data_IF_815766674723
#
_entry.id   IF_815766674723
#
_cell.length_a   1.000
_cell.length_b   1.000
_cell.length_c   1.000
_cell.angle_alpha   90.00
_cell.angle_beta   90.00
_cell.angle_gamma   90.00
#
_symmetry.space_group_name_H-M   'P 1'
#
loop_
_entity.id
_entity.type
_entity.pdbx_description
1 polymer ?
#
# COMPACT_ATOMS: atom_id res chain seq x y z
N UNK A 1 5.50 47.78 -17.56
CA UNK A 1 3.91 47.14 -16.78
C UNK A 1 5.23 46.19 -16.01
N UNK A 2 5.10 46.50 -14.26
CA UNK A 2 5.56 45.90 -13.50
C UNK A 2 5.17 44.70 -13.12
N UNK A 3 5.65 43.17 -12.74
CA UNK A 3 4.88 42.34 -12.43
C UNK A 3 4.94 42.41 -10.85
N UNK A 4 3.07 42.16 -10.20
CA UNK A 4 3.02 41.97 -8.95
C UNK A 4 3.40 40.68 -8.33
N UNK A 5 3.89 40.84 -6.98
CA UNK A 5 4.09 39.36 -6.33
C UNK A 5 3.13 38.83 -5.53
N UNK A 6 2.78 37.53 -6.47
CA UNK A 6 1.61 36.95 -5.83
C UNK A 6 2.53 35.69 -4.34
N UNK A 7 1.59 36.28 -3.36
CA UNK A 7 1.92 35.64 -2.07
C UNK A 7 1.12 34.32 -2.15
N UNK A 8 1.47 33.40 -2.13
CA UNK A 8 1.48 32.29 -1.22
C UNK A 8 1.10 31.67 0.15
N UNK A 9 -0.53 31.58 -0.28
CA UNK A 9 -1.09 31.73 1.16
C UNK A 9 -0.81 30.08 1.09
N UNK A 10 0.08 29.28 2.50
CA UNK A 10 -0.47 28.07 2.47
C UNK A 10 -1.81 27.83 3.41
N UNK A 11 -2.84 27.55 3.05
CA UNK A 11 -3.71 26.60 3.89
C UNK A 11 -3.67 25.41 4.18
N UNK A 12 -3.08 25.20 5.01
CA UNK A 12 -3.01 23.50 5.57
C UNK A 12 -4.14 23.16 5.31
N UNK A 13 -4.92 22.36 4.95
CA UNK A 13 -6.00 21.89 5.11
C UNK A 13 -5.76 20.44 5.64
N UNK A 14 -6.08 20.72 7.30
CA UNK A 14 -5.83 19.47 8.30
C UNK A 14 -7.22 18.72 8.10
N UNK A 15 -7.76 17.49 7.39
CA UNK A 15 -9.01 16.75 7.23
C UNK A 15 -8.62 15.90 8.72
N UNK A 16 -9.23 16.06 9.71
CA UNK A 16 -9.52 15.15 11.05
C UNK A 16 -9.69 13.15 10.08
N UNK A 17 -8.71 12.78 10.64
CA UNK A 17 -8.79 11.02 10.96
C UNK A 17 -9.21 11.02 12.21
N UNK A 18 -10.74 10.36 12.05
CA UNK A 18 -11.55 10.12 12.27
C UNK A 18 -10.71 8.65 13.11
N UNK A 19 -10.63 8.33 14.71
CA UNK A 19 -9.65 6.95 14.78
C UNK A 19 -8.77 6.64 15.79
N UNK A 20 -8.02 7.68 16.14
CA UNK A 20 -6.56 7.19 16.92
C UNK A 20 -7.03 7.83 17.95
N UNK A 21 -7.07 6.66 19.24
CA UNK A 21 -7.62 7.66 20.95
C UNK A 21 -5.82 7.81 20.82
N UNK A 22 -6.48 8.57 22.07
CA UNK A 22 -5.07 10.17 22.48
C UNK A 22 -3.75 9.31 23.41
N UNK A 23 -4.17 7.58 23.53
CA UNK A 23 -3.29 7.56 24.66
C UNK A 23 -2.07 6.47 24.44
N UNK A 24 -1.82 6.61 22.96
CA UNK A 24 -0.45 5.60 22.49
C UNK A 24 0.76 6.78 22.63
N UNK A 25 0.48 8.31 22.65
CA UNK A 25 1.90 9.73 22.35
C UNK A 25 2.26 9.90 23.59
N UNK A 26 1.62 9.76 25.11
CA UNK A 26 1.91 9.82 26.51
C UNK A 26 2.79 9.51 26.92
N UNK A 27 3.25 8.26 26.59
CA UNK A 27 4.27 7.45 27.61
C UNK A 27 5.74 7.89 27.01
N UNK A 28 6.07 8.54 26.13
CA UNK A 28 7.50 8.82 25.91
C UNK A 28 8.23 9.80 25.73
N UNK A 29 7.22 10.53 26.84
CA UNK A 29 7.68 11.91 27.39
C UNK A 29 7.98 12.17 29.11
N UNK A 30 8.23 11.47 29.81
CA UNK A 30 7.88 11.35 31.45
C UNK A 30 9.54 10.99 31.90
N UNK A 31 10.26 12.15 31.87
CA UNK A 31 11.41 11.80 32.78
C UNK A 31 12.64 13.31 32.29
N UNK A 32 11.96 14.32 32.84
CA UNK A 32 13.60 15.24 33.28
C UNK A 32 12.51 16.21 33.99
N UNK A 33 12.27 15.91 35.09
CA UNK A 33 11.99 17.20 36.05
C UNK A 33 12.99 17.44 37.19
N UNK A 34 13.66 18.17 36.39
CA UNK A 34 15.03 18.49 37.41
C UNK A 34 15.57 20.23 37.78
N UNK A 35 14.28 21.27 37.75
CA UNK A 35 14.58 22.75 37.84
C UNK A 35 15.55 23.05 39.17
N UNK A 36 17.32 22.62 39.24
CA UNK A 36 18.08 23.32 39.58
C UNK A 36 17.74 24.39 40.00
N UNK A 37 17.83 24.78 40.99
CA UNK A 37 17.49 26.64 41.44
C UNK A 37 19.39 26.91 40.93
N UNK A 38 19.22 27.82 39.66
CA UNK A 38 20.17 29.06 40.05
C UNK A 38 20.25 30.42 40.75
N UNK A 39 21.25 30.34 41.44
CA UNK A 39 21.65 31.48 41.99
C UNK A 39 22.50 32.17 40.74
N UNK A 40 22.41 33.26 41.45
CA UNK A 40 22.98 34.71 40.50
C UNK A 40 24.64 34.52 40.94
N UNK A 41 25.52 33.96 40.09
CA UNK A 41 26.58 34.36 39.84
C UNK A 41 27.37 35.66 38.92
N UNK A 42 27.96 36.73 39.18
CA UNK A 42 28.16 37.59 38.66
C UNK A 42 28.86 37.91 37.17
N UNK A 43 28.81 38.33 36.11
CA UNK A 43 29.85 38.98 35.74
C UNK A 43 31.28 38.33 35.28
N UNK A 44 30.97 37.41 34.24
CA UNK A 44 32.47 37.43 33.74
C UNK A 44 31.95 37.09 31.94
N UNK A 45 30.95 36.88 31.70
CA UNK A 45 30.19 36.43 30.61
C UNK A 45 30.23 36.88 29.08
N UNK A 46 30.29 38.42 28.89
CA UNK A 46 30.35 39.15 27.60
C UNK A 46 30.80 38.78 26.38
N UNK A 47 31.84 37.92 26.65
CA UNK A 47 33.00 37.48 25.44
C UNK A 47 32.31 36.12 25.01
N UNK A 48 31.78 35.30 26.02
CA UNK A 48 31.36 33.98 25.58
C UNK A 48 29.93 33.84 24.90
N UNK A 49 28.87 34.91 25.33
CA UNK A 49 27.37 35.29 24.53
C UNK A 49 27.91 35.59 23.29
N UNK A 50 28.74 36.41 23.30
CA UNK A 50 29.12 36.66 21.79
C UNK A 50 29.72 35.28 20.36
N UNK A 51 30.08 34.31 20.93
CA UNK A 51 30.82 33.21 20.80
C UNK A 51 29.21 32.54 20.31
N UNK A 52 28.22 32.06 21.48
CA UNK A 52 26.90 31.19 21.40
C UNK A 52 25.95 31.99 20.54
N UNK A 53 26.01 33.54 20.19
CA UNK A 53 25.34 34.36 19.36
C UNK A 53 25.46 33.83 17.84
N UNK A 54 27.15 33.72 17.65
CA UNK A 54 27.37 33.40 16.19
C UNK A 54 27.38 32.02 16.06
N UNK A 55 27.78 31.25 17.20
CA UNK A 55 27.07 29.50 16.62
C UNK A 55 26.02 29.16 16.57
N UNK A 56 24.65 29.75 16.84
CA UNK A 56 23.38 29.99 17.03
C UNK A 56 23.16 30.08 15.71
N UNK A 57 23.13 31.36 14.97
CA UNK A 57 23.04 32.21 13.50
C UNK A 57 23.30 31.05 12.39
N UNK A 58 24.99 30.68 12.75
CA UNK A 58 25.43 29.31 11.29
C UNK A 58 24.62 27.68 11.65
N UNK A 59 24.10 27.65 13.16
CA UNK A 59 23.33 26.40 12.99
C UNK A 59 22.15 26.46 12.57
N UNK A 60 21.21 27.89 12.50
CA UNK A 60 19.80 28.23 12.14
C UNK A 60 19.90 28.17 10.46
N UNK A 61 21.07 28.37 10.31
CA UNK A 61 21.09 29.23 8.41
C UNK A 61 21.46 27.49 7.90
N UNK A 62 22.35 26.72 8.57
CA UNK A 62 22.56 24.81 8.39
C UNK A 62 21.00 24.63 8.49
N UNK A 63 20.20 24.92 9.19
CA UNK A 63 19.14 24.00 9.36
C UNK A 63 17.48 24.50 8.00
N UNK A 64 18.03 26.11 7.70
CA UNK A 64 16.98 26.13 6.73
C UNK A 64 17.64 26.32 5.29
N UNK A 65 19.25 25.54 4.88
CA UNK A 65 19.60 24.80 3.70
C UNK A 65 19.14 23.50 3.85
N UNK A 66 18.98 22.76 4.97
CA UNK A 66 18.64 21.60 4.93
C UNK A 66 16.90 21.26 4.30
N UNK A 67 16.22 22.64 4.00
CA UNK A 67 15.03 22.22 3.52
C UNK A 67 14.48 22.41 1.72
N UNK A 68 14.99 21.40 1.31
CA UNK A 68 13.92 21.55 -0.32
C UNK A 68 15.32 21.13 -1.20
N UNK A 69 15.90 19.89 -1.56
CA UNK A 69 16.37 19.72 -2.43
C UNK A 69 16.16 18.00 -3.21
N UNK A 70 14.83 18.19 -2.78
CA UNK A 70 13.68 16.90 -3.16
C UNK A 70 13.68 16.91 -5.05
N UNK A 71 14.37 16.38 -5.61
CA UNK A 71 14.23 16.69 -7.10
C UNK A 71 12.47 16.20 -7.27
N UNK A 72 12.00 17.49 -7.88
CA UNK A 72 10.44 17.40 -8.48
C UNK A 72 10.23 15.49 -9.07
N UNK A 73 9.36 15.02 -8.61
CA UNK A 73 9.12 13.77 -9.33
C UNK A 73 8.59 14.33 -10.83
N UNK A 74 9.19 13.85 -11.61
CA UNK A 74 8.84 14.19 -12.78
C UNK A 74 7.62 13.56 -13.44
N UNK A 75 6.58 14.54 -14.08
CA UNK A 75 5.42 14.08 -14.35
C UNK A 75 4.83 13.24 -14.67
N UNK A 76 5.18 12.75 -16.15
CA UNK A 76 5.22 11.03 -16.29
C UNK A 76 5.17 9.87 -15.02
N UNK A 77 5.92 9.98 -14.18
CA UNK A 77 5.84 9.54 -13.14
C UNK A 77 5.14 8.99 -11.89
N UNK A 78 4.35 10.46 -11.86
CA UNK A 78 3.10 10.77 -11.34
C UNK A 78 1.65 10.45 -12.11
N UNK A 79 1.61 10.19 -13.76
CA UNK A 79 0.60 10.27 -14.40
C UNK A 79 0.61 8.66 -14.16
N UNK A 80 1.77 8.05 -14.64
CA UNK A 80 1.53 6.43 -14.49
C UNK A 80 1.42 5.94 -13.22
N UNK A 81 2.00 6.41 -12.54
CA UNK A 81 1.45 5.85 -10.82
C UNK A 81 -0.15 6.23 -10.71
N UNK A 82 -0.25 7.51 -11.14
CA UNK A 82 -2.20 7.94 -10.26
C UNK A 82 -2.89 6.89 -11.74
N UNK A 83 -2.26 6.61 -13.01
CA UNK A 83 -3.18 5.84 -13.82
C UNK A 83 -3.30 4.52 -13.63
N UNK A 84 -2.55 3.58 -12.94
CA UNK A 84 -1.86 1.99 -12.75
C UNK A 84 -2.91 2.32 -11.05
N UNK A 85 -3.45 3.08 -10.25
CA UNK A 85 -3.80 3.36 -9.18
C UNK A 85 -5.11 2.84 -9.54
N UNK A 86 -5.63 3.86 -10.63
CA UNK A 86 -7.21 3.89 -11.01
C UNK A 86 -7.48 2.62 -11.66
N UNK A 87 -6.42 1.89 -12.32
CA UNK A 87 -6.82 0.71 -13.22
C UNK A 87 -6.57 -0.35 -12.32
N UNK A 88 -5.96 -0.49 -11.22
CA UNK A 88 -6.22 -1.67 -10.34
C UNK A 88 -7.88 -0.99 -9.43
N UNK A 89 -7.91 0.24 -9.14
CA UNK A 89 -9.14 0.40 -8.19
C UNK A 89 -10.22 -0.40 -9.24
N UNK A 90 -10.08 0.35 -10.47
CA UNK A 90 -11.37 -0.48 -11.11
C UNK A 90 -11.92 -1.63 -12.03
N UNK A 91 -10.96 -2.20 -11.67
CA UNK A 91 -10.52 -3.74 -11.76
C UNK A 91 -11.30 -4.38 -10.72
N UNK A 92 -10.77 -3.95 -9.55
CA UNK A 92 -11.32 -4.49 -8.16
C UNK A 92 -13.07 -4.43 -8.09
N UNK A 93 -13.26 -2.95 -8.56
CA UNK A 93 -14.67 -2.72 -8.33
C UNK A 93 -15.18 -3.19 -9.49
N UNK A 94 -15.02 -4.09 -10.61
CA UNK A 94 -15.64 -4.52 -11.29
C UNK A 94 -15.40 -3.87 -12.91
N UNK A 95 -14.81 -2.70 -13.03
CA UNK A 95 -15.02 -1.73 -14.34
C UNK A 95 -13.94 -2.26 -15.39
N UNK A 96 -13.91 -3.30 -16.15
CA UNK A 96 -13.20 -3.48 -16.85
C UNK A 96 -12.53 -2.65 -17.87
N UNK A 97 -13.95 -2.02 -18.17
CA UNK A 97 -13.30 -0.81 -19.58
C UNK A 97 -12.95 0.59 -18.70
N UNK A 98 -12.82 0.93 -17.66
CA UNK A 98 -12.26 1.85 -16.70
C UNK A 98 -10.69 1.57 -16.77
N UNK A 99 -10.62 -0.09 -16.39
CA UNK A 99 -9.18 -0.66 -16.08
C UNK A 99 -8.28 -0.61 -17.48
N UNK A 100 -8.96 -1.22 -18.50
CA UNK A 100 -8.23 -1.28 -19.32
C UNK A 100 -7.76 0.09 -19.93
N UNK A 101 -8.41 1.48 -20.15
CA UNK A 101 -8.14 2.59 -20.58
C UNK A 101 -7.13 3.38 -19.45
N UNK A 102 -7.30 2.79 -18.25
CA UNK A 102 -5.94 3.47 -17.39
C UNK A 102 -4.86 2.80 -17.18
N UNK A 103 -5.17 1.37 -17.49
CA UNK A 103 -3.72 0.55 -17.58
C UNK A 103 -2.85 1.04 -19.06
N UNK A 104 -4.17 1.56 -20.39
CA UNK A 104 -3.17 1.82 -21.46
C UNK A 104 -2.86 3.28 -21.10
N UNK A 105 -2.89 4.11 -20.39
CA UNK A 105 -2.59 5.29 -19.83
C UNK A 105 -1.29 5.37 -19.28
N UNK A 106 -1.24 4.61 -18.13
CA UNK A 106 0.05 4.23 -17.31
C UNK A 106 1.25 3.18 -17.93
N UNK A 107 0.91 2.78 -18.89
CA UNK A 107 1.85 1.97 -20.31
C UNK A 107 2.39 2.84 -21.27
N UNK A 108 1.66 4.46 -21.45
CA UNK A 108 2.30 4.96 -22.40
C UNK A 108 2.73 6.25 -21.54
N UNK A 109 2.88 6.31 -20.33
CA UNK A 109 3.58 7.51 -19.88
C UNK A 109 4.67 7.07 -19.03
N UNK A 110 5.07 5.57 -19.02
CA UNK A 110 6.01 4.70 -18.90
C UNK A 110 6.92 4.44 -19.89
N UNK A 111 6.26 4.31 -20.92
CA UNK A 111 6.78 3.92 -22.58
C UNK A 111 7.64 4.77 -23.19
N UNK A 112 7.35 6.46 -22.88
CA UNK A 112 8.22 7.68 -23.15
C UNK A 112 9.76 7.67 -22.55
N UNK A 113 9.84 6.43 -21.53
CA UNK A 113 11.18 6.50 -20.85
C UNK A 113 11.93 5.66 -21.38
N UNK A 114 11.47 4.69 -22.77
CA UNK A 114 12.32 3.59 -23.03
C UNK A 114 12.66 2.33 -21.80
N UNK A 115 12.03 2.54 -20.80
CA UNK A 115 12.58 1.75 -19.67
C UNK A 115 11.49 0.03 -19.78
N UNK A 116 11.73 -0.79 -20.18
CA UNK A 116 11.48 -1.78 -19.71
C UNK A 116 11.20 -2.40 -19.02
N UNK A 117 11.98 -2.32 -17.96
CA UNK A 117 12.24 -2.65 -16.20
C UNK A 117 11.06 -1.84 -15.14
N UNK A 118 10.83 -0.58 -15.32
CA UNK A 118 9.53 -0.03 -15.52
C UNK A 118 8.11 -0.50 -15.92
N UNK A 119 7.80 -0.89 -17.47
CA UNK A 119 7.08 -1.37 -17.60
C UNK A 119 6.70 -2.77 -16.86
N UNK A 120 7.63 -3.23 -17.18
CA UNK A 120 7.40 -4.97 -16.36
C UNK A 120 6.75 -4.60 -15.19
N UNK A 121 7.30 -3.74 -13.99
CA UNK A 121 6.44 -3.31 -12.94
C UNK A 121 5.06 -2.63 -13.60
N UNK A 122 4.60 -2.18 -14.08
CA UNK A 122 3.35 -1.78 -14.78
C UNK A 122 2.79 -3.38 -14.64
N UNK A 123 3.02 -4.13 -15.59
CA UNK A 123 2.17 -5.29 -15.81
C UNK A 123 2.41 -6.17 -14.53
N UNK A 124 2.98 -6.37 -13.58
CA UNK A 124 3.32 -7.09 -12.19
C UNK A 124 2.05 -6.16 -11.27
N UNK A 125 1.56 -5.13 -11.42
CA UNK A 125 0.69 -4.20 -10.65
C UNK A 125 -0.97 -4.96 -10.97
N UNK A 126 -1.17 -5.07 -12.73
CA UNK A 126 -1.94 -5.74 -12.98
C UNK A 126 -2.27 -7.13 -12.79
N UNK A 127 -1.44 -7.82 -12.81
CA UNK A 127 -1.16 -9.19 -12.13
C UNK A 127 -1.60 -9.23 -10.28
N UNK A 128 -1.24 -8.79 -10.08
CA UNK A 128 -1.50 -8.33 -8.32
C UNK A 128 -2.72 -8.19 -8.22
N UNK A 129 -3.08 -7.20 -9.24
CA UNK A 129 -4.88 -7.07 -8.91
C UNK A 129 -5.57 -8.06 -9.06
N UNK A 130 -5.30 -8.67 -10.00
CA UNK A 130 -5.90 -9.97 -10.46
C UNK A 130 -5.75 -11.21 -9.86
N UNK A 131 -4.78 -11.34 -9.10
CA UNK A 131 -4.71 -12.06 -7.80
C UNK A 131 -5.36 -12.18 -6.69
N UNK A 132 -5.69 -10.75 -6.32
CA UNK A 132 -6.14 -10.54 -5.54
C UNK A 132 -7.76 -10.81 -5.54
N UNK A 133 -7.98 -11.24 -6.50
CA UNK A 133 -9.68 -11.66 -6.81
C UNK A 133 -9.80 -12.58 -7.30
N UNK A 134 -8.50 -13.97 -7.26
CA UNK A 134 -8.33 -14.88 -7.26
C UNK A 134 -8.09 -15.00 -9.06
N UNK A 135 -8.19 -14.41 -9.79
CA UNK A 135 -7.74 -14.22 -11.22
C UNK A 135 -6.47 -15.11 -11.39
N UNK A 136 -6.09 -16.33 -11.45
CA UNK A 136 -4.37 -16.55 -11.58
C UNK A 136 -4.15 -16.94 -13.29
N UNK A 137 -4.80 -16.19 -14.07
CA UNK A 137 -4.54 -16.45 -15.57
C UNK A 137 -2.93 -15.51 -15.79
N UNK A 138 -1.99 -16.40 -16.99
CA UNK A 138 -0.77 -15.79 -17.35
C UNK A 138 -0.51 -14.62 -17.09
N UNK A 139 0.42 -14.21 -16.57
CA UNK A 139 0.97 -12.85 -16.36
C UNK A 139 1.62 -12.37 -17.87
N UNK A 140 1.01 -12.47 -19.05
CA UNK A 140 1.69 -12.78 -20.58
C UNK A 140 2.30 -11.28 -20.44
N UNK A 141 1.67 -9.97 -20.36
CA UNK A 141 2.57 -8.73 -20.28
C UNK A 141 3.90 -8.44 -19.94
N UNK A 142 3.66 -9.07 -18.28
CA UNK A 142 5.25 -9.15 -17.67
C UNK A 142 6.44 -10.30 -18.10
N UNK A 143 5.83 -11.63 -18.91
CA UNK A 143 6.56 -12.73 -19.30
C UNK A 143 7.69 -12.04 -20.48
N UNK A 144 6.65 -11.30 -21.49
CA UNK A 144 7.71 -10.73 -22.63
C UNK A 144 8.51 -9.33 -22.17
N UNK A 145 8.83 -8.96 -20.65
CA UNK A 145 9.54 -8.35 -20.41
C UNK A 145 10.40 -8.91 -18.93
N UNK A 146 10.11 -10.22 -19.05
CA UNK A 146 10.69 -10.39 -17.97
C UNK A 146 12.47 -10.47 -17.83
N UNK A 147 12.94 -10.36 -19.28
CA UNK A 147 14.38 -10.47 -19.24
C UNK A 147 15.13 -8.92 -18.75
N UNK A 148 14.50 -8.52 -19.04
CA UNK A 148 14.46 -6.80 -18.56
C UNK A 148 14.35 -6.75 -17.46
N UNK A 149 13.25 -7.23 -16.68
CA UNK A 149 12.73 -6.65 -15.13
C UNK A 149 14.52 -6.83 -13.98
N UNK A 150 13.96 -5.67 -13.14
CA UNK A 150 14.37 -6.17 -12.17
C UNK A 150 14.19 -7.07 -11.32
N UNK A 151 15.88 -7.28 -10.53
CA UNK A 151 15.62 -8.81 -9.14
C UNK A 151 14.12 -8.52 -8.54
N UNK A 152 13.87 -7.05 -8.19
CA UNK A 152 12.68 -7.36 -7.05
C UNK A 152 11.67 -7.44 -7.62
N UNK A 153 11.40 -7.01 -9.05
CA UNK A 153 10.06 -7.79 -10.16
C UNK A 153 10.38 -9.01 -10.54
N UNK A 154 11.09 -9.39 -10.74
CA UNK A 154 11.40 -10.70 -10.78
C UNK A 154 10.71 -11.36 -9.50
N UNK A 155 11.78 -11.16 -8.74
CA UNK A 155 11.16 -11.84 -7.23
C UNK A 155 9.75 -11.91 -6.70
N UNK A 156 8.57 -10.52 -7.45
CA UNK A 156 7.64 -10.33 -7.16
C UNK A 156 6.68 -11.21 -8.50
N UNK A 157 7.18 -11.18 -9.03
CA UNK A 157 6.47 -12.64 -10.02
C UNK A 157 6.46 -13.53 -9.91
N UNK A 158 7.83 -14.10 -9.12
CA UNK A 158 7.31 -15.34 -8.26
C UNK A 158 7.31 -15.13 -7.35
N UNK A 159 6.72 -14.15 -6.20
CA UNK A 159 5.37 -14.37 -5.59
C UNK A 159 4.14 -14.62 -5.72
N UNK A 160 4.15 -13.79 -6.83
CA UNK A 160 2.45 -14.00 -7.55
C UNK A 160 2.05 -15.01 -7.95
N UNK A 161 3.32 -15.92 -8.64
CA UNK A 161 2.68 -17.45 -8.97
C UNK A 161 2.90 -18.37 -7.90
N UNK A 162 3.23 -18.15 -6.37
CA UNK A 162 3.16 -18.65 -5.13
C UNK A 162 4.44 -19.51 -5.33
N UNK A 163 5.71 -19.20 -5.76
CA UNK A 163 6.57 -19.79 -6.23
C UNK A 163 7.71 -18.67 -5.67
N UNK A 164 8.11 -18.26 -4.68
CA UNK A 164 8.53 -17.42 -4.17
C UNK A 164 9.91 -17.94 -3.44
N UNK A 165 10.99 -17.86 -3.18
CA UNK A 165 11.85 -18.66 -1.86
C UNK A 165 12.28 -17.81 -1.62
N UNK A 166 12.90 -18.16 -0.05
CA UNK A 166 13.59 -17.51 0.96
C UNK A 166 14.47 -16.21 0.66
N UNK A 167 15.19 -16.40 -0.38
CA UNK A 167 16.29 -15.12 -0.98
C UNK A 167 15.17 -14.13 -1.23
N UNK A 168 14.32 -14.23 -2.05
CA UNK A 168 12.46 -12.96 -2.50
C UNK A 168 12.61 -12.37 -1.46
N UNK A 169 12.32 -12.65 -0.64
CA UNK A 169 11.74 -11.95 1.02
C UNK A 169 12.44 -10.37 0.70
N UNK A 170 13.52 -10.40 1.09
CA UNK A 170 14.39 -8.64 1.09
C UNK A 170 13.91 -8.27 -0.46
N UNK A 171 13.70 -8.74 -1.56
CA UNK A 171 13.46 -8.36 -2.58
C UNK A 171 12.39 -7.66 -2.81
N UNK A 172 11.05 -8.36 -1.62
CA UNK A 172 9.98 -8.23 -2.19
C UNK A 172 9.27 -7.09 -1.21
N UNK A 173 8.26 -5.63 -1.54
CA UNK A 173 7.40 -5.20 -0.66
C UNK A 173 7.32 -5.37 0.66
N UNK A 174 7.94 -4.91 1.83
CA UNK A 174 7.30 -5.19 3.19
C UNK A 174 6.51 -5.88 3.24
N UNK A 175 4.88 -5.35 3.06
CA UNK A 175 3.91 -6.23 3.23
C UNK A 175 3.95 -7.65 2.92
N UNK A 176 4.57 -7.93 1.78
CA UNK A 176 4.75 -9.77 1.95
C UNK A 176 5.40 -10.72 2.19
N UNK A 177 6.83 -9.81 3.04
CA UNK A 177 8.27 -9.97 3.30
C UNK A 177 8.01 -11.73 4.11
N UNK A 178 6.99 -11.34 5.34
CA UNK A 178 6.62 -12.28 6.59
C UNK A 178 6.13 -13.53 5.66
N UNK A 179 5.36 -13.31 4.35
CA UNK A 179 4.57 -14.80 4.18
C UNK A 179 5.11 -15.24 3.28
N UNK A 180 6.66 -14.95 2.77
CA UNK A 180 7.26 -15.79 2.35
C UNK A 180 7.94 -17.10 3.30
N UNK A 181 7.46 -18.22 2.57
CA UNK A 181 8.20 -19.69 3.55
C UNK A 181 7.04 -19.61 4.25
N UNK A 182 5.71 -19.50 4.54
CA UNK A 182 5.28 -19.73 5.64
C UNK A 182 4.44 -20.69 5.60
N UNK A 183 4.32 -21.33 6.51
CA UNK A 183 3.81 -23.00 6.39
C UNK A 183 2.97 -23.40 7.21
N UNK A 184 2.53 -22.10 8.27
CA UNK A 184 1.47 -22.60 9.31
C UNK A 184 0.75 -21.74 8.52
N UNK A 185 -0.67 -20.99 9.98
CA UNK A 185 -1.46 -19.97 10.24
C UNK A 185 -0.97 -18.86 9.76
N UNK A 186 -1.00 -18.22 8.51
CA UNK A 186 -0.63 -17.20 7.96
C UNK A 186 -1.53 -15.91 8.68
N UNK A 187 -2.64 -16.26 9.26
CA UNK A 187 -3.64 -14.94 9.17
C UNK A 187 -3.28 -13.90 10.25
N UNK A 188 -2.32 -14.02 11.01
CA UNK A 188 -1.92 -12.82 12.18
C UNK A 188 -0.97 -12.00 11.33
N UNK A 189 -0.11 -12.51 10.70
CA UNK A 189 0.81 -11.99 8.77
C UNK A 189 -0.10 -11.22 8.31
N UNK A 190 -1.14 -11.47 8.02
CA UNK A 190 -1.85 -11.23 7.18
C UNK A 190 -3.19 -10.16 7.09
N UNK A 191 -3.42 -10.14 9.17
CA UNK A 191 -4.17 -9.19 9.32
C UNK A 191 -3.22 -7.98 9.53
N UNK A 192 -1.96 -8.27 9.88
CA UNK A 192 -0.67 -7.22 9.98
C UNK A 192 -0.74 -6.06 8.84
N UNK A 193 -0.99 -6.39 7.58
CA UNK A 193 -0.42 -5.74 6.60
C UNK A 193 -1.43 -4.97 6.48
N UNK A 194 -1.29 -3.38 6.66
CA UNK A 194 -2.43 -2.14 6.61
C UNK A 194 -3.23 -1.85 5.19
N UNK A 195 -2.45 -1.99 4.15
CA UNK A 195 -2.95 -1.83 2.91
C UNK A 195 -3.58 -2.75 2.30
N UNK A 196 -4.97 -2.88 2.01
CA UNK A 196 -5.96 -3.39 1.59
C UNK A 196 -5.63 -4.26 0.37
N UNK A 197 -5.55 -3.64 -0.86
CA UNK A 197 -4.68 -4.11 -2.06
C UNK A 197 -3.77 -5.10 -1.46
N UNK A 198 -2.69 -4.90 -0.97
CA UNK A 198 -1.60 -6.26 -0.69
C UNK A 198 -1.95 -7.36 0.25
N UNK A 199 -3.25 -6.74 1.45
CA UNK A 199 -3.88 -7.59 2.01
C UNK A 199 -4.44 -9.15 1.36
N UNK A 200 -5.12 -8.41 -0.06
CA UNK A 200 -6.19 -9.05 -0.47
C UNK A 200 -4.77 -9.97 -1.61
N UNK A 201 -3.71 -9.55 -2.26
CA UNK A 201 -2.70 -10.18 -2.94
C UNK A 201 -2.09 -10.88 -2.56
N UNK A 202 -1.82 -10.59 -0.85
CA UNK A 202 -1.33 -11.41 -0.30
C UNK A 202 -1.81 -12.66 0.21
N UNK A 203 -3.12 -13.14 0.61
CA UNK A 203 -4.62 -13.75 0.73
C UNK A 203 -4.72 -14.61 -0.65
N UNK A 204 -4.76 -13.98 -1.87
CA UNK A 204 -4.15 -14.65 -2.89
C UNK A 204 -3.34 -15.88 -3.45
N UNK A 205 -2.29 -14.97 -2.73
CA UNK A 205 -0.75 -16.35 -3.34
C UNK A 205 -0.89 -17.27 -2.16
N UNK A 206 -1.85 -17.32 -0.95
CA UNK A 206 -1.70 -17.91 0.10
C UNK A 206 -2.68 -18.94 -0.37
N UNK A 207 -3.88 -18.43 -1.52
CA UNK A 207 -4.92 -19.14 -1.67
C UNK A 207 -4.38 -20.02 -2.54
N UNK A 208 -3.28 -19.82 -3.65
CA UNK A 208 -2.71 -20.41 -4.87
C UNK A 208 -1.62 -21.16 -4.18
N UNK A 209 -1.15 -21.41 -3.27
CA UNK A 209 -0.47 -21.65 -2.31
C UNK A 209 -1.34 -23.47 -1.27
N UNK A 210 -2.03 -22.98 -1.52
CA UNK A 210 -2.97 -24.01 -0.84
C UNK A 210 -3.29 -23.69 0.69
N UNK A 211 -2.31 -22.56 1.07
CA UNK A 211 -2.59 -22.47 2.29
C UNK A 211 -3.31 -21.32 3.28
N UNK A 212 -3.86 -21.21 2.27
CA UNK A 212 -5.44 -20.27 2.77
C UNK A 212 -6.53 -21.17 3.92
N UNK A 213 -6.61 -20.60 5.05
CA UNK A 213 -7.52 -21.03 6.32
C UNK A 213 -8.38 -20.67 5.98
N UNK A 214 -9.51 -20.97 6.96
CA UNK A 214 -10.80 -19.94 7.07
C UNK A 214 -10.77 -18.34 7.41
N UNK A 215 -9.70 -18.48 7.95
CA UNK A 215 -9.36 -17.10 8.63
C UNK A 215 -8.48 -16.58 7.73
N UNK A 216 -8.11 -16.70 6.83
CA UNK A 216 -7.74 -16.33 5.63
C UNK A 216 -8.98 -15.60 4.58
N UNK A 217 -9.81 -16.64 4.57
CA UNK A 217 -10.94 -16.35 3.81
C UNK A 217 -11.35 -15.07 3.92
N UNK A 218 -12.29 -15.27 5.90
CA UNK A 218 -12.81 -14.19 6.27
C UNK A 218 -12.47 -13.38 5.60
N UNK A 219 -10.72 -12.65 6.69
CA UNK A 219 -10.32 -12.09 6.29
C UNK A 219 -10.40 -11.12 5.13
N UNK A 220 -10.26 -11.54 3.71
CA UNK A 220 -10.30 -11.08 2.60
C UNK A 220 -11.30 -10.91 1.83
N UNK A 221 -12.54 -11.59 2.07
CA UNK A 221 -13.66 -11.09 2.33
C UNK A 221 -14.37 -9.88 3.17
N UNK A 222 -13.88 -9.67 4.11
CA UNK A 222 -14.07 -8.76 5.09
C UNK A 222 -13.33 -6.97 4.42
N UNK A 223 -12.28 -7.57 4.13
CA UNK A 223 -10.49 -6.68 2.90
C UNK A 223 -12.29 -5.93 2.28
N UNK A 224 -12.06 -6.52 0.98
CA UNK A 224 -13.15 -6.59 -0.33
C UNK A 224 -14.18 -6.05 0.40
N UNK A 225 -15.31 -6.32 1.13
CA UNK A 225 -16.58 -5.81 1.53
C UNK A 225 -16.73 -4.44 2.24
N UNK A 226 -15.26 -3.98 3.20
CA UNK A 226 -15.46 -2.54 3.37
C UNK A 226 -14.60 -1.72 2.14
N UNK A 227 -14.07 -2.36 1.33
CA UNK A 227 -13.56 -1.36 0.15
C UNK A 227 -14.60 -1.38 -0.70
N UNK A 228 -15.63 -1.94 -0.93
CA UNK A 228 -16.81 -2.55 -1.75
C UNK A 228 -16.41 -2.68 -3.15
N UNK A 229 -15.33 -3.28 -2.98
CA UNK A 229 -14.52 -4.21 -3.90
C UNK A 229 -15.01 -5.54 -4.83
N UNK A 230 -15.97 -5.31 -5.56
CA UNK A 230 -16.83 -6.30 -6.00
C UNK A 230 -15.93 -7.46 -6.29
N UNK A 231 -15.20 -7.42 -7.32
CA UNK A 231 -14.31 -8.49 -8.08
C UNK A 231 -13.88 -9.31 -7.07
N UNK A 232 -12.59 -9.41 -6.41
CA UNK A 232 -12.38 -9.90 -5.21
C UNK A 232 -13.42 -10.52 -4.21
N UNK A 233 -14.93 -9.61 -3.83
CA UNK A 233 -15.48 -10.06 -2.73
C UNK A 233 -16.54 -11.35 -3.02
N UNK A 234 -16.79 -11.36 -4.75
CA UNK A 234 -17.25 -12.22 -4.96
C UNK A 234 -16.24 -13.55 -5.43
N UNK A 235 -15.42 -13.74 -5.72
CA UNK A 235 -14.14 -14.64 -5.72
C UNK A 235 -13.96 -14.99 -4.55
N UNK A 236 -14.18 -14.52 -3.20
CA UNK A 236 -13.58 -15.06 -2.17
C UNK A 236 -15.49 -15.66 -1.16
N UNK A 237 -15.77 -15.13 -1.37
CA UNK A 237 -17.44 -15.47 -1.58
C UNK A 237 -17.59 -17.03 -1.89
N UNK A 238 -17.47 -17.12 -3.47
CA UNK A 238 -17.35 -18.08 -3.84
C UNK A 238 -17.07 -19.53 -3.45
N UNK A 239 -15.44 -18.87 -2.73
CA UNK A 239 -14.48 -20.11 -1.98
C UNK A 239 -15.06 -20.24 -0.87
N UNK A 240 -15.45 -19.37 0.00
CA UNK A 240 -16.78 -19.86 1.28
C UNK A 240 -17.15 -20.72 1.08
N UNK A 241 -18.80 -20.29 -0.02
CA UNK A 241 -19.83 -21.08 -0.38
C UNK A 241 -19.04 -22.96 -0.97
N UNK A 242 -18.17 -22.38 -1.95
CA UNK A 242 -17.55 -24.01 -1.67
C UNK A 242 -17.09 -25.18 -0.87
N UNK A 243 -16.37 -23.81 0.30
CA UNK A 243 -16.27 -24.93 1.52
C UNK A 243 -17.44 -25.04 2.46
N UNK A 244 -18.69 -24.44 2.65
CA UNK A 244 -19.62 -24.24 2.93
C UNK A 244 -20.73 -25.88 2.47
N UNK A 245 -20.45 -25.99 1.45
CA UNK A 245 -21.16 -26.91 0.39
C UNK A 245 -20.57 -28.36 0.98
N UNK A 246 -19.09 -28.15 0.82
CA UNK A 246 -18.11 -29.51 1.29
C UNK A 246 -18.28 -30.21 2.20
N UNK A 247 -18.50 -29.66 3.58
CA UNK A 247 -19.17 -29.14 4.92
C UNK A 247 -20.43 -29.87 4.87
N UNK A 248 -21.12 -30.03 4.05
CA UNK A 248 -22.65 -30.07 4.39
C UNK A 248 -23.84 -29.24 5.22
N UNK A 249 -22.93 -27.82 5.30
CA UNK A 249 -23.72 -26.47 6.13
C UNK A 249 -24.48 -26.06 5.26
N UNK A 250 -25.65 -26.60 5.46
CA UNK A 250 -27.02 -26.03 4.39
C UNK A 250 -27.54 -24.74 4.82
N UNK A 251 -27.30 -23.87 6.35
CA UNK A 251 -27.94 -22.61 6.69
C UNK A 251 -26.76 -21.78 6.00
N UNK A 252 -25.37 -22.19 6.17
CA UNK A 252 -24.19 -20.99 5.95
C UNK A 252 -24.00 -20.94 4.32
N UNK A 253 -24.33 -22.07 3.61
CA UNK A 253 -24.51 -22.06 2.21
C UNK A 253 -25.73 -20.96 1.72
N UNK A 254 -27.13 -21.00 2.59
CA UNK A 254 -28.23 -19.91 1.92
C UNK A 254 -27.84 -18.98 2.42
N UNK A 255 -27.17 -18.21 4.02
CA UNK A 255 -26.29 -17.25 4.22
C UNK A 255 -25.85 -16.37 3.37
N UNK A 256 -24.09 -17.63 2.73
CA UNK A 256 -23.39 -16.82 1.67
C UNK A 256 -24.28 -16.52 0.51
N UNK A 257 -24.52 -17.34 0.04
CA UNK A 257 -25.38 -17.68 -1.63
C UNK A 257 -26.75 -16.09 -1.47
N UNK A 258 -27.44 -15.77 -0.14
CA UNK A 258 -27.98 -14.57 0.05
C UNK A 258 -27.05 -13.13 0.00
N UNK A 259 -25.64 -12.91 0.18
CA UNK A 259 -24.51 -12.28 0.05
C UNK A 259 -24.42 -12.48 -1.15
N UNK A 260 -24.28 -13.29 -2.05
CA UNK A 260 -23.52 -13.11 -3.35
C UNK A 260 -24.47 -12.51 -4.13
N UNK A 261 -26.41 -12.84 -4.03
CA UNK A 261 -27.03 -12.61 -4.34
C UNK A 261 -27.19 -10.95 -4.32
N UNK A 262 -27.01 -10.38 -3.35
CA UNK A 262 -26.88 -8.70 -2.56
C UNK A 262 -25.55 -8.11 -3.72
N UNK A 263 -24.85 -8.51 -3.72
CA UNK A 263 -23.91 -8.65 -4.56
C UNK A 263 -23.83 -7.94 -6.37
N UNK A 264 -24.39 -9.23 -6.59
CA UNK A 264 -25.03 -8.87 -7.96
C UNK A 264 -26.84 -8.44 -8.49
N UNK A 265 -26.80 -7.49 -7.22
CA UNK A 265 -28.25 -6.99 -7.33
C UNK A 265 -29.19 -7.65 -7.90
N UNK A 266 -29.37 -9.32 -7.40
CA UNK A 266 -30.41 -10.16 -7.65
C UNK A 266 -31.31 -10.28 -6.44
N UNK A 267 -31.20 -9.62 -5.63
CA UNK A 267 -31.93 -9.74 -4.21
C UNK A 267 -33.15 -9.04 -4.65
N UNK A 268 -33.96 -9.88 -4.71
CA UNK A 268 -35.58 -9.68 -4.58
C UNK A 268 -36.00 -8.63 -3.10
N UNK A 269 -36.15 -7.65 -3.90
CA UNK A 269 -37.20 -6.46 -3.14
C UNK A 269 -38.03 -6.80 -1.90
#
# INVERSE_FOLDING_TARGET
>A
MKPTPVACSLRVAASPLKGATPAAWQSQFRGVSGFGHFSPVEARGALLWRWIARWGVAVSVLALAACGNNPLVPEWQMNAKGSADRAAEAWLSGDSRVEAAEFARARAEVSRTARPDLLARIELLRCAARAAALDFAPCTGFDALASDAAPAEQAYARYLAGAAQAADAALLPAAHRGLVGATGAPDVALAGIADPMSRLVAAGVLFRRGLATPGTITLAIDTASARGWRRPLLAWLQVQLQRAQAAGAADEVARIQRRIDVVLGKSAL
#
